data_IF_396329357487
#
_entry.id   IF_396329357487
#
_cell.length_a   1.000
_cell.length_b   1.000
_cell.length_c   1.000
_cell.angle_alpha   90.00
_cell.angle_beta   90.00
_cell.angle_gamma   90.00
#
_symmetry.space_group_name_H-M   'P 1'
#
loop_
_entity.id
_entity.type
_entity.pdbx_description
1 polymer ?
#
# COMPACT_ATOMS: atom_id res chain seq x y z
N UNK A 1 1.32 21.25 -40.42
CA UNK A 1 2.81 20.87 -39.25
C UNK A 1 2.37 19.81 -37.82
N UNK A 2 2.97 18.91 -38.32
CA UNK A 2 2.87 17.80 -37.00
C UNK A 2 3.48 18.44 -35.83
N UNK A 3 2.88 18.75 -35.20
CA UNK A 3 3.50 19.49 -33.35
C UNK A 3 4.41 18.16 -32.95
N UNK A 4 5.90 18.59 -33.19
CA UNK A 4 6.53 17.48 -32.59
C UNK A 4 6.11 16.80 -31.38
N UNK A 5 6.13 15.38 -31.02
CA UNK A 5 5.73 14.65 -30.31
C UNK A 5 6.29 15.18 -28.72
N UNK A 6 7.71 15.52 -28.80
CA UNK A 6 8.70 16.02 -27.87
C UNK A 6 7.82 17.52 -26.93
N UNK A 7 7.05 18.54 -27.76
CA UNK A 7 6.71 19.74 -27.40
C UNK A 7 5.49 19.39 -26.69
N UNK A 8 4.49 17.87 -26.54
CA UNK A 8 3.49 17.74 -25.11
C UNK A 8 4.25 16.80 -23.94
N UNK A 9 5.86 16.49 -24.31
CA UNK A 9 6.18 16.70 -22.68
C UNK A 9 6.61 17.91 -22.05
N UNK A 10 6.47 17.93 -20.93
CA UNK A 10 7.04 19.49 -19.77
C UNK A 10 7.93 18.49 -18.98
N UNK A 11 9.01 19.27 -18.58
CA UNK A 11 10.34 18.90 -17.70
C UNK A 11 9.20 18.42 -16.46
N UNK A 12 9.66 17.53 -15.26
CA UNK A 12 9.09 17.76 -13.81
C UNK A 12 9.59 18.41 -13.56
N UNK A 13 8.74 19.42 -12.65
CA UNK A 13 9.50 20.24 -11.60
C UNK A 13 9.97 19.88 -10.53
N UNK A 14 11.24 20.93 -10.05
CA UNK A 14 12.14 19.94 -9.15
C UNK A 14 11.68 20.66 -7.66
N UNK A 15 11.73 19.75 -6.55
CA UNK A 15 11.20 20.09 -5.35
C UNK A 15 12.15 20.63 -4.78
N UNK A 16 11.68 21.59 -4.18
CA UNK A 16 12.32 22.51 -3.33
C UNK A 16 12.50 22.11 -2.30
N UNK A 17 13.62 21.89 -1.94
CA UNK A 17 14.17 21.06 -0.57
C UNK A 17 15.81 21.77 -0.59
N UNK A 18 16.16 22.77 -0.19
CA UNK A 18 17.40 23.32 -0.33
C UNK A 18 18.22 22.85 0.96
N UNK A 19 18.01 22.10 2.29
CA UNK A 19 18.64 21.57 3.07
C UNK A 19 18.83 19.87 2.82
N UNK A 20 18.63 19.49 1.67
CA UNK A 20 18.48 18.26 1.30
C UNK A 20 19.55 17.00 1.92
N UNK A 21 19.38 16.15 2.49
CA UNK A 21 20.28 15.26 3.34
C UNK A 21 20.63 13.84 2.72
N UNK A 22 19.31 13.57 1.93
CA UNK A 22 19.64 12.16 1.59
C UNK A 22 21.13 11.55 0.37
N UNK A 23 21.42 12.72 -0.01
CA UNK A 23 22.58 11.95 -1.14
C UNK A 23 24.21 11.60 -0.03
N UNK A 24 23.56 12.24 1.22
CA UNK A 24 25.28 11.81 1.90
C UNK A 24 24.91 10.82 3.31
N UNK A 25 23.44 10.26 3.00
CA UNK A 25 22.92 9.49 3.73
C UNK A 25 23.36 8.03 3.66
N UNK A 26 24.04 7.21 4.68
CA UNK A 26 24.46 6.16 4.38
C UNK A 26 23.80 4.96 5.19
N UNK A 27 22.99 3.57 4.55
CA UNK A 27 22.13 2.97 5.27
C UNK A 27 23.02 2.05 6.39
N UNK A 28 23.13 1.81 7.36
CA UNK A 28 23.76 1.05 8.42
C UNK A 28 23.64 -0.08 8.71
N UNK A 29 22.25 -0.46 8.67
CA UNK A 29 21.60 -1.25 8.82
C UNK A 29 20.32 -1.74 6.99
N UNK A 30 19.72 -3.02 7.25
CA UNK A 30 18.99 -3.46 6.22
C UNK A 30 17.35 -3.10 6.39
N UNK A 31 16.82 -2.27 5.83
CA UNK A 31 15.44 -2.03 5.24
C UNK A 31 14.63 -3.38 5.48
N UNK A 32 13.69 -2.95 6.24
CA UNK A 32 12.76 -4.34 5.88
C UNK A 32 12.12 -4.48 5.06
N UNK A 33 12.11 -5.63 3.87
CA UNK A 33 11.79 -5.96 2.51
C UNK A 33 10.14 -6.53 2.56
N UNK A 34 8.90 -6.02 2.21
CA UNK A 34 8.15 -6.41 1.98
C UNK A 34 7.95 -7.09 0.52
N UNK A 35 7.84 -8.17 0.35
CA UNK A 35 7.32 -8.72 -1.05
C UNK A 35 6.25 -8.20 -1.51
N UNK A 36 6.15 -8.07 -2.81
CA UNK A 36 4.94 -8.01 -3.26
C UNK A 36 4.72 -8.65 -4.87
N UNK A 37 5.84 -9.76 -4.60
CA UNK A 37 5.47 -10.63 -5.63
C UNK A 37 4.03 -11.50 -6.01
N UNK A 38 3.21 -11.61 -4.78
CA UNK A 38 2.54 -12.84 -4.89
C UNK A 38 1.16 -11.94 -5.38
N UNK A 39 1.19 -10.03 -5.38
CA UNK A 39 -0.15 -9.62 -5.84
C UNK A 39 0.48 -8.71 -6.86
N UNK A 40 1.60 -7.85 -7.06
CA UNK A 40 1.16 -6.97 -7.35
C UNK A 40 2.33 -7.57 -9.31
N UNK A 41 3.40 -8.39 -8.56
CA UNK A 41 4.27 -9.24 -9.64
C UNK A 41 3.14 -10.65 -10.15
N UNK A 42 2.41 -11.02 -9.25
CA UNK A 42 1.24 -12.17 -9.82
C UNK A 42 0.03 -11.50 -10.89
N UNK A 43 -0.22 -9.82 -10.58
CA UNK A 43 -0.89 -9.33 -11.78
C UNK A 43 -0.65 -8.83 -12.65
N UNK A 44 0.38 -8.66 -12.84
CA UNK A 44 1.51 -8.74 -13.82
C UNK A 44 1.92 -9.96 -15.39
N UNK A 45 1.43 -10.51 -14.46
CA UNK A 45 1.45 -12.34 -15.68
C UNK A 45 0.30 -12.30 -16.38
N UNK A 46 0.46 -12.81 -17.30
CA UNK A 46 -0.64 -13.04 -18.82
C UNK A 46 -1.26 -14.06 -17.92
N UNK A 47 -1.02 -15.13 -17.34
CA UNK A 47 -1.72 -15.82 -16.59
C UNK A 47 -1.27 -15.83 -14.95
N UNK A 48 -1.81 -15.87 -14.62
CA UNK A 48 -1.45 -15.62 -12.82
C UNK A 48 -1.59 -17.15 -12.36
N UNK A 49 -1.05 -16.78 -11.33
CA UNK A 49 -0.42 -18.33 -11.04
C UNK A 49 -1.81 -19.03 -10.04
N UNK A 50 -1.72 -20.14 -9.89
CA UNK A 50 -2.94 -20.99 -9.40
C UNK A 50 -3.24 -20.55 -7.80
N UNK A 51 -3.67 -20.99 -6.78
CA UNK A 51 -3.82 -21.38 -5.61
C UNK A 51 -2.28 -22.08 -4.87
N UNK A 52 -2.05 -23.27 -5.94
CA UNK A 52 -1.47 -24.15 -5.13
C UNK A 52 -0.17 -23.79 -5.62
N UNK A 53 0.30 -22.52 -7.03
CA UNK A 53 1.63 -22.16 -7.37
C UNK A 53 1.84 -21.31 -6.34
N UNK A 54 1.05 -20.03 -5.86
CA UNK A 54 0.72 -19.06 -4.70
C UNK A 54 1.27 -19.88 -3.67
N UNK A 55 0.89 -20.90 -2.92
CA UNK A 55 1.53 -21.42 -2.10
C UNK A 55 3.16 -21.79 -1.84
N UNK A 56 3.32 -22.52 -2.81
CA UNK A 56 4.60 -22.67 -2.85
C UNK A 56 5.65 -21.42 -3.20
N UNK A 57 5.17 -20.78 -4.03
CA UNK A 57 5.81 -19.37 -4.08
C UNK A 57 5.87 -18.76 -2.24
N UNK A 58 5.05 -18.64 -1.38
CA UNK A 58 4.75 -17.95 -0.76
C UNK A 58 5.66 -18.85 0.32
N UNK A 59 5.60 -19.85 0.65
CA UNK A 59 7.28 -21.29 1.23
C UNK A 59 8.20 -20.44 0.68
N UNK A 60 8.82 -20.49 -0.40
CA UNK A 60 9.71 -20.03 -0.82
C UNK A 60 10.23 -18.73 -0.22
N UNK A 61 9.23 -17.97 -0.79
CA UNK A 61 9.63 -15.95 0.09
C UNK A 61 9.91 -16.07 1.62
N UNK A 62 9.31 -17.01 2.53
CA UNK A 62 9.54 -17.34 3.96
C UNK A 62 10.56 -18.22 3.88
N UNK A 63 11.03 -18.98 2.78
CA UNK A 63 12.56 -19.84 3.37
C UNK A 63 13.49 -18.93 3.06
N UNK A 64 13.60 -18.02 2.18
CA UNK A 64 14.45 -16.92 1.53
C UNK A 64 14.65 -15.38 2.55
N UNK A 65 13.74 -15.96 3.40
CA UNK A 65 13.65 -14.92 4.76
C UNK A 65 13.00 -13.38 5.05
N UNK A 66 12.02 -13.11 4.00
CA UNK A 66 10.87 -12.22 4.18
C UNK A 66 10.34 -12.46 4.93
N UNK A 67 10.24 -11.17 5.77
CA UNK A 67 9.10 -10.65 7.18
C UNK A 67 7.87 -10.50 6.79
N UNK A 68 7.57 -9.41 5.54
CA UNK A 68 6.75 -8.76 5.32
C UNK A 68 5.75 -9.50 3.99
N UNK A 69 4.93 -9.65 3.50
CA UNK A 69 4.68 -10.65 2.15
C UNK A 69 3.17 -10.02 1.58
N UNK A 70 3.13 -9.30 0.87
CA UNK A 70 1.90 -8.89 0.42
C UNK A 70 1.28 -10.36 -0.42
N UNK A 71 0.25 -10.71 0.36
CA UNK A 71 -0.27 -12.24 -0.38
C UNK A 71 -1.33 -11.56 -1.27
N UNK A 72 -1.84 -11.02 -1.50
CA UNK A 72 -3.16 -10.49 -2.64
C UNK A 72 -3.98 -9.31 -2.06
N UNK A 73 -5.31 -9.12 -2.56
CA UNK A 73 -6.03 -8.18 -2.80
C UNK A 73 -7.42 -9.64 -2.42
N UNK A 74 -7.93 -9.60 -1.07
CA UNK A 74 -8.64 -11.08 -1.03
C UNK A 74 -10.04 -10.74 -1.06
N UNK A 75 -10.48 -9.38 -1.00
CA UNK A 75 -11.60 -8.54 -1.64
C UNK A 75 -11.94 -8.85 -2.88
N UNK A 76 -11.17 -8.54 -3.81
CA UNK A 76 -11.20 -8.82 -5.27
C UNK A 76 -11.54 -9.73 -5.93
N UNK A 77 -11.36 -11.14 -5.62
CA UNK A 77 -12.35 -12.08 -6.66
C UNK A 77 -11.85 -13.38 -5.00
N UNK A 78 -13.17 -14.39 -5.18
CA UNK A 78 -12.83 -15.33 -4.48
C UNK A 78 -11.70 -16.46 -4.26
N UNK A 79 -10.78 -16.37 -5.92
CA UNK A 79 -9.39 -16.89 -5.71
C UNK A 79 -8.60 -16.36 -4.53
N UNK A 80 -8.42 -14.75 -4.59
CA UNK A 80 -7.93 -14.52 -3.78
C UNK A 80 -7.84 -14.35 -2.16
N UNK A 81 -9.42 -14.36 -1.90
CA UNK A 81 -9.99 -14.54 -0.89
C UNK A 81 -9.71 -16.11 -0.34
N UNK A 82 -9.93 -16.78 -1.36
CA UNK A 82 -9.71 -18.64 -0.75
C UNK A 82 -7.87 -18.76 -0.13
N UNK A 83 -7.03 -18.25 -0.92
CA UNK A 83 -5.43 -18.10 -0.96
C UNK A 83 -5.38 -18.10 0.22
N UNK A 84 -5.53 -16.58 1.07
CA UNK A 84 -5.47 -15.78 2.34
C UNK A 84 -6.26 -16.61 3.37
N UNK A 85 -7.14 -17.35 2.96
CA UNK A 85 -7.70 -18.57 4.36
C UNK A 85 -6.65 -19.33 4.43
N UNK A 86 -6.54 -20.19 3.11
CA UNK A 86 -5.64 -21.53 3.34
C UNK A 86 -4.17 -21.15 3.84
N UNK A 87 -3.97 -19.96 3.91
CA UNK A 87 -2.76 -19.53 4.12
C UNK A 87 -2.86 -19.66 5.60
N UNK A 88 -4.17 -19.16 6.55
CA UNK A 88 -4.52 -18.92 7.47
C UNK A 88 -4.95 -20.70 8.23
N UNK A 89 -5.67 -20.91 7.72
CA UNK A 89 -6.61 -21.98 8.31
C UNK A 89 -5.45 -23.51 7.38
N UNK A 90 -4.84 -23.47 7.25
CA UNK A 90 -3.94 -24.47 6.73
C UNK A 90 -2.60 -24.63 8.22
N UNK A 91 -2.48 -23.37 8.61
CA UNK A 91 -1.16 -22.70 9.37
C UNK A 91 0.20 -22.67 8.84
N UNK A 92 0.32 -22.12 7.67
CA UNK A 92 1.18 -21.89 6.98
C UNK A 92 1.94 -20.20 6.82
N UNK A 93 1.94 -19.21 7.97
CA UNK A 93 1.98 -18.18 7.83
C UNK A 93 3.20 -18.54 9.80
N UNK A 94 4.15 -18.55 9.36
CA UNK A 94 5.15 -18.25 10.59
C UNK A 94 4.75 -17.35 11.73
N UNK A 95 4.87 -17.25 13.05
CA UNK A 95 4.51 -16.46 13.91
C UNK A 95 5.50 -15.09 13.68
N UNK A 96 6.82 -15.03 13.10
CA UNK A 96 7.76 -13.70 12.86
C UNK A 96 7.24 -13.60 11.11
N UNK A 97 6.37 -13.90 10.85
CA UNK A 97 5.74 -13.16 9.35
C UNK A 97 4.24 -12.41 9.55
N UNK A 98 3.97 -11.47 8.99
CA UNK A 98 3.35 -10.57 8.72
C UNK A 98 3.06 -10.85 7.27
N UNK A 99 1.85 -11.39 6.87
CA UNK A 99 1.07 -11.35 6.18
C UNK A 99 0.33 -9.96 5.47
N UNK A 100 0.61 -8.90 4.46
CA UNK A 100 -0.28 -8.06 4.34
C UNK A 100 -1.02 -8.36 2.72
N UNK A 101 -2.10 -7.47 3.32
CA UNK A 101 -3.06 -7.62 2.11
C UNK A 101 -3.87 -6.29 1.60
N UNK A 102 -4.09 -6.30 0.33
CA UNK A 102 -4.48 -4.93 -0.35
C UNK A 102 -5.90 -4.73 -0.66
N UNK A 103 -6.25 -3.31 0.10
CA UNK A 103 -7.80 -3.08 0.18
C UNK A 103 -7.85 -1.57 -0.42
N UNK A 104 -8.70 -1.61 -1.38
CA UNK A 104 -9.00 -0.09 -1.76
C UNK A 104 -10.41 0.63 -0.62
N UNK A 105 -10.09 1.75 -0.33
CA UNK A 105 -10.48 2.70 0.57
C UNK A 105 -12.45 2.43 0.10
N UNK A 106 -12.88 1.28 0.14
CA UNK A 106 -14.35 1.03 -0.18
C UNK A 106 -15.00 0.13 1.15
N UNK A 107 -16.16 0.84 1.52
CA UNK A 107 -16.68 -0.16 2.78
C UNK A 107 -16.94 -2.06 2.32
N UNK A 108 -17.22 -1.79 1.50
CA UNK A 108 -17.77 -3.59 1.01
C UNK A 108 -16.44 -4.07 0.65
N UNK A 109 -15.37 -3.77 0.41
CA UNK A 109 -13.73 -4.32 0.08
C UNK A 109 -13.68 -4.43 2.05
N UNK A 110 -13.51 -3.53 2.21
CA UNK A 110 -12.69 -3.55 3.88
C UNK A 110 -13.66 -4.65 4.38
N UNK A 111 -15.06 -4.70 4.78
CA UNK A 111 -15.52 -5.71 5.27
C UNK A 111 -14.84 -7.22 5.03
N UNK A 112 -15.12 -7.35 3.37
CA UNK A 112 -14.53 -9.02 2.82
C UNK A 112 -13.45 -9.04 3.01
N UNK A 113 -12.25 -8.05 3.00
CA UNK A 113 -10.92 -8.16 3.50
C UNK A 113 -10.73 -8.10 5.20
N UNK A 114 -11.67 -7.92 5.99
CA UNK A 114 -11.85 -8.20 7.37
C UNK A 114 -11.75 -9.53 7.39
N UNK A 115 -13.09 -10.42 6.76
CA UNK A 115 -12.95 -11.69 7.21
C UNK A 115 -12.26 -12.70 6.49
N UNK A 116 -11.40 -12.23 5.40
CA UNK A 116 -10.30 -13.32 5.27
C UNK A 116 -9.21 -12.69 6.01
N UNK A 117 -8.74 -12.03 6.62
CA UNK A 117 -8.08 -12.01 7.72
C UNK A 117 -7.88 -12.57 9.16
N UNK A 118 -9.15 -13.32 9.32
CA UNK A 118 -9.43 -13.47 10.86
C UNK A 118 -9.40 -14.58 11.28
N UNK A 119 -8.11 -15.04 12.30
CA UNK A 119 -7.07 -15.88 12.97
C UNK A 119 -5.75 -15.67 12.30
N UNK A 120 -5.40 -14.83 11.64
CA UNK A 120 -4.11 -14.37 11.39
C UNK A 120 -3.65 -13.66 12.89
N UNK A 121 -2.29 -14.12 12.94
CA UNK A 121 -1.46 -13.84 13.89
C UNK A 121 -1.20 -12.01 13.75
N UNK A 122 -0.45 -11.76 12.34
CA UNK A 122 0.25 -10.48 12.13
C UNK A 122 -0.18 -9.97 10.95
N UNK A 123 -0.79 -9.29 10.92
CA UNK A 123 -1.29 -8.50 9.49
C UNK A 123 -1.13 -7.40 9.18
N UNK A 124 -0.85 -7.09 8.22
CA UNK A 124 -0.44 -5.45 7.49
C UNK A 124 -1.96 -5.24 6.67
N UNK A 125 -2.50 -4.11 6.92
CA UNK A 125 -3.66 -3.75 5.93
C UNK A 125 -3.65 -2.79 5.48
N UNK A 126 -3.24 -2.90 3.82
CA UNK A 126 -3.01 -1.93 3.19
C UNK A 126 -3.85 -1.28 2.50
N UNK A 127 -4.33 0.03 2.87
CA UNK A 127 -5.15 0.68 2.23
C UNK A 127 -4.76 1.51 1.06
N UNK A 128 -5.75 1.73 0.49
CA UNK A 128 -5.36 3.10 -0.91
C UNK A 128 -6.67 3.57 -1.23
N UNK A 129 -6.39 4.57 -1.80
CA UNK A 129 -7.13 5.61 -2.46
C UNK A 129 -6.48 6.33 -4.09
N UNK A 130 -6.84 6.28 -4.87
CA UNK A 130 -6.21 7.33 -6.02
C UNK A 130 -5.81 8.76 -5.42
N UNK A 131 -4.82 9.35 -5.75
CA UNK A 131 -5.00 10.74 -5.04
C UNK A 131 -4.41 11.85 -6.72
N UNK A 132 -3.73 11.56 -7.81
CA UNK A 132 -3.93 12.24 -8.50
C UNK A 132 -4.50 13.38 -9.43
N UNK A 133 -3.78 13.85 -9.59
CA UNK A 133 -5.36 15.37 -10.50
C UNK A 133 -6.09 14.48 -11.79
N UNK A 134 -5.63 13.66 -11.67
CA UNK A 134 -6.00 12.87 -13.55
C UNK A 134 -7.30 12.16 -12.74
N UNK A 135 -7.05 11.49 -11.69
CA UNK A 135 -7.98 10.64 -10.90
C UNK A 135 -8.62 11.32 -10.38
N UNK A 136 -8.29 12.21 -9.77
CA UNK A 136 -9.52 13.60 -8.89
C UNK A 136 -10.75 13.52 -10.00
N UNK A 137 -10.18 14.18 -11.19
CA UNK A 137 -10.83 14.93 -12.28
C UNK A 137 -11.96 13.63 -12.81
N UNK A 138 -10.91 12.47 -13.04
CA UNK A 138 -11.61 11.71 -14.59
C UNK A 138 -12.50 10.73 -14.31
N UNK A 139 -12.08 9.91 -12.64
CA UNK A 139 -12.06 9.07 -12.46
C UNK A 139 -13.79 9.45 -10.80
N UNK A 140 -12.98 10.37 -10.30
CA UNK A 140 -13.76 10.81 -9.06
C UNK A 140 -14.76 11.65 -9.21
N UNK A 141 -14.17 12.30 -10.11
CA UNK A 141 -15.15 14.04 -10.06
C UNK A 141 -15.20 14.49 -8.82
N UNK A 142 -14.19 14.72 -8.25
CA UNK A 142 -14.28 15.00 -6.92
C UNK A 142 -13.03 15.81 -6.99
N UNK A 143 -13.60 16.73 -5.80
CA UNK A 143 -12.45 17.98 -5.40
C UNK A 143 -11.34 17.17 -4.17
N UNK A 144 -10.17 17.88 -3.64
CA UNK A 144 -9.14 17.40 -2.76
C UNK A 144 -10.08 17.09 -1.49
N UNK A 145 -10.79 17.62 -0.71
CA UNK A 145 -11.69 17.26 0.46
C UNK A 145 -12.22 16.03 0.24
N UNK A 146 -13.01 15.94 -0.99
CA UNK A 146 -13.86 14.58 -0.82
C UNK A 146 -13.27 13.51 -1.03
N UNK A 147 -11.41 13.62 -1.47
CA UNK A 147 -10.76 12.60 -1.62
C UNK A 147 -9.88 12.67 -0.48
N UNK A 148 -9.48 12.97 0.27
CA UNK A 148 -9.54 13.02 2.10
C UNK A 148 -10.52 12.41 2.71
N UNK A 149 -11.86 12.63 2.50
CA UNK A 149 -12.90 11.85 3.08
C UNK A 149 -12.95 10.36 2.85
N UNK A 150 -12.68 10.06 1.84
CA UNK A 150 -12.42 8.74 1.33
C UNK A 150 -11.97 7.72 2.18
N UNK A 151 -10.80 8.52 2.43
CA UNK A 151 -9.70 7.55 2.61
C UNK A 151 -9.87 7.83 4.66
N UNK A 152 -10.43 9.13 5.14
CA UNK A 152 -10.90 9.40 6.60
C UNK A 152 -11.69 8.26 7.20
N UNK A 153 -13.03 8.31 6.24
CA UNK A 153 -13.41 7.45 6.44
C UNK A 153 -13.68 5.88 6.26
N UNK A 154 -12.82 5.27 5.52
CA UNK A 154 -12.12 3.82 5.02
C UNK A 154 -11.51 3.29 6.16
N UNK A 155 -10.13 4.26 6.81
CA UNK A 155 -9.83 4.23 7.96
C UNK A 155 -10.29 4.07 9.09
N UNK A 156 -11.16 4.81 9.22
CA UNK A 156 -12.32 4.81 10.60
C UNK A 156 -12.85 3.28 10.62
N UNK A 157 -13.31 3.40 9.23
CA UNK A 157 -14.25 1.79 9.39
C UNK A 157 -12.97 0.89 9.40
N UNK A 158 -12.06 0.40 8.89
CA UNK A 158 -11.36 -0.42 9.14
C UNK A 158 -11.05 -0.25 10.75
N UNK A 159 -10.05 0.69 10.69
CA UNK A 159 -10.01 0.61 12.76
C UNK A 159 -11.09 -0.16 13.82
N UNK A 160 -13.00 0.52 13.33
CA UNK A 160 -13.92 -0.30 13.96
C UNK A 160 -13.99 -1.83 13.57
N UNK A 161 -13.53 -2.29 12.39
CA UNK A 161 -13.55 -3.60 12.09
C UNK A 161 -12.79 -4.43 12.15
N UNK A 162 -11.53 -4.20 12.91
CA UNK A 162 -10.43 -5.00 13.25
C UNK A 162 -10.49 -5.02 14.84
N UNK A 163 -11.47 -4.22 15.09
CA UNK A 163 -11.12 -4.36 17.41
C UNK A 163 -11.47 -6.09 17.16
N UNK A 164 -12.66 -6.11 17.10
CA UNK A 164 -13.12 -8.03 17.41
C UNK A 164 -11.42 -8.80 16.75
N UNK A 165 -10.74 -8.88 15.76
CA UNK A 165 -9.83 -9.46 15.32
C UNK A 165 -8.84 -9.26 16.78
N UNK A 166 -8.54 -7.96 16.59
CA UNK A 166 -7.29 -7.34 17.92
C UNK A 166 -7.98 -8.11 19.20
N UNK A 167 -8.95 -8.17 19.47
CA UNK A 167 -9.28 -8.58 20.88
C UNK A 167 -8.99 -10.31 20.40
N UNK A 168 -9.17 -11.29 19.31
CA UNK A 168 -9.04 -12.43 19.33
C UNK A 168 -7.64 -12.71 19.31
N UNK A 169 -6.36 -11.90 18.96
CA UNK A 169 -5.04 -11.76 19.15
C UNK A 169 -4.33 -11.41 17.97
N UNK A 170 -5.20 -11.06 16.62
CA UNK A 170 -4.52 -10.68 15.90
C UNK A 170 -3.77 -8.99 15.81
N UNK A 171 -2.37 -9.12 15.80
CA UNK A 171 -1.85 -7.85 15.27
C UNK A 171 -2.27 -7.02 13.89
N UNK A 172 -2.70 -5.75 13.96
CA UNK A 172 -2.99 -5.26 12.65
C UNK A 172 -2.18 -3.82 12.74
N UNK A 173 -1.79 -3.90 11.59
CA UNK A 173 -0.82 -2.68 11.22
C UNK A 173 -1.25 -1.71 10.11
N UNK A 174 -1.57 -0.79 10.46
CA UNK A 174 -2.28 0.05 9.05
C UNK A 174 -1.37 0.26 7.96
N UNK A 175 -1.16 -0.01 6.96
CA UNK A 175 -0.16 0.66 5.92
C UNK A 175 -1.25 1.20 4.80
N UNK A 176 -1.23 2.74 4.29
CA UNK A 176 -1.78 3.84 3.32
C UNK A 176 -1.19 3.87 2.30
N UNK A 177 -1.27 4.31 1.02
CA UNK A 177 -1.00 4.35 -0.48
C UNK A 177 -1.80 5.71 -0.63
N UNK A 178 -1.16 6.99 -1.42
CA UNK A 178 -1.98 7.85 -1.59
C UNK A 178 -1.30 7.32 -3.13
N UNK A 179 -2.20 6.37 -4.14
CA UNK A 179 -1.74 5.70 -5.05
C UNK A 179 -1.54 7.21 -6.01
N UNK A 180 -0.37 6.72 -7.17
CA UNK A 180 0.01 7.77 -7.88
C UNK A 180 0.49 8.45 -7.27
N UNK A 181 1.32 8.49 -5.98
CA UNK A 181 1.86 9.70 -5.43
C UNK A 181 2.72 10.27 -6.40
N UNK A 182 3.49 9.63 -7.25
CA UNK A 182 4.40 10.44 -8.07
C UNK A 182 3.47 11.67 -9.00
N UNK A 183 2.56 11.26 -8.71
CA UNK A 183 1.92 12.35 -9.51
C UNK A 183 0.98 12.87 -9.02
N UNK A 184 1.11 13.18 -7.95
CA UNK A 184 0.20 14.09 -6.75
C UNK A 184 1.00 14.99 -6.85
N UNK A 185 0.40 16.02 -6.45
CA UNK A 185 1.15 17.30 -5.46
C UNK A 185 1.38 17.24 -3.71
N UNK A 186 2.82 17.49 -3.48
CA UNK A 186 3.43 16.92 -2.05
C UNK A 186 2.56 17.59 -1.40
N UNK A 187 1.84 18.59 -1.25
CA UNK A 187 1.14 19.46 -0.70
C UNK A 187 -0.15 18.53 -0.29
N UNK A 188 -0.86 18.06 -1.49
CA UNK A 188 -1.94 17.07 -0.98
C UNK A 188 -1.65 15.36 -0.70
N UNK A 189 -0.31 15.18 -1.19
CA UNK A 189 -0.13 13.64 -0.13
C UNK A 189 0.59 13.72 0.78
N UNK A 190 0.78 15.04 1.57
CA UNK A 190 0.82 15.27 2.78
C UNK A 190 -0.23 15.54 3.43
N UNK A 191 -1.00 16.04 2.98
CA UNK A 191 -2.57 16.62 3.79
C UNK A 191 -3.22 15.45 4.10
N UNK A 192 -3.12 14.52 3.11
CA UNK A 192 -4.14 13.30 2.81
C UNK A 192 -3.53 12.36 3.98
N UNK A 193 -1.76 11.98 3.99
CA UNK A 193 -1.40 11.38 4.75
C UNK A 193 -1.77 11.97 6.37
N UNK A 194 -1.39 12.77 6.46
CA UNK A 194 -1.27 13.65 7.79
C UNK A 194 -3.04 13.23 8.04
N UNK A 195 -3.98 13.79 7.53
CA UNK A 195 -5.66 12.94 7.63
C UNK A 195 -5.80 11.89 8.20
N UNK A 196 -4.84 11.03 7.40
CA UNK A 196 -5.30 9.19 7.57
C UNK A 196 -4.44 8.80 9.13
N UNK A 197 -3.33 9.66 9.77
CA UNK A 197 -2.64 9.18 10.57
C UNK A 197 -3.38 9.94 11.81
N UNK A 198 -4.35 11.05 11.38
CA UNK A 198 -4.85 11.54 12.65
C UNK A 198 -6.20 10.47 12.86
N UNK A 199 -6.60 9.79 12.03
CA UNK A 199 -7.67 8.91 12.07
C UNK A 199 -7.03 7.59 12.86
N UNK A 200 -6.19 7.48 12.41
CA UNK A 200 -5.24 5.64 12.82
C UNK A 200 -4.63 6.13 14.06
N UNK A 201 -4.08 6.89 14.83
CA UNK A 201 -3.67 7.54 15.94
C UNK A 201 -2.21 6.30 16.06
N UNK A 202 -1.33 6.40 15.49
CA UNK A 202 -0.14 5.47 15.97
C UNK A 202 0.40 5.62 16.95
N UNK A 203 1.11 5.02 17.65
CA UNK A 203 2.20 4.59 18.91
C UNK A 203 3.63 3.90 18.26
N UNK A 204 3.92 4.25 19.22
CA UNK A 204 5.19 3.73 19.47
C UNK A 204 5.51 2.49 18.66
N UNK A 205 4.85 1.91 19.47
CA UNK A 205 4.40 0.36 19.41
C UNK A 205 3.66 -0.25 17.97
N UNK A 206 2.84 0.46 17.90
CA UNK A 206 1.80 0.42 16.93
C UNK A 206 1.76 1.38 15.39
N UNK A 207 2.76 1.09 14.83
CA UNK A 207 3.59 2.50 13.88
C UNK A 207 2.53 2.05 12.50
N UNK A 208 2.15 3.21 11.94
CA UNK A 208 1.44 3.45 10.63
C UNK A 208 2.74 3.03 9.60
N UNK A 209 2.59 2.80 8.62
CA UNK A 209 3.32 2.46 7.11
C UNK A 209 3.01 3.66 6.41
N UNK A 210 3.68 4.54 6.06
CA UNK A 210 3.13 5.74 4.78
C UNK A 210 3.99 5.05 3.68
N UNK A 211 3.42 4.57 2.50
CA UNK A 211 3.67 4.03 1.03
C UNK A 211 3.57 5.07 0.21
N UNK A 212 4.57 5.21 -0.32
CA UNK A 212 4.92 6.31 -1.51
C UNK A 212 5.11 5.82 -2.82
N UNK A 213 4.02 4.96 -3.48
CA UNK A 213 4.09 4.79 -4.70
C UNK A 213 4.30 5.15 -6.02
N UNK A 214 5.53 4.82 -6.47
CA UNK A 214 6.07 5.29 -7.94
C UNK A 214 5.00 4.52 -9.06
N UNK A 215 3.81 4.28 -8.83
CA UNK A 215 2.53 3.98 -9.64
C UNK A 215 2.87 4.17 -10.93
N UNK A 216 3.52 5.38 -11.43
CA UNK A 216 4.04 5.59 -13.09
C UNK A 216 5.54 6.75 -12.55
N UNK A 217 6.47 6.38 -13.32
CA UNK A 217 7.83 7.23 -13.00
C UNK A 217 7.74 8.42 -13.56
N UNK A 218 7.30 9.25 -13.29
CA UNK A 218 7.36 10.73 -13.88
C UNK A 218 8.47 11.25 -13.86
N UNK A 219 9.44 11.25 -12.58
CA UNK A 219 10.90 11.85 -12.81
C UNK A 219 11.94 10.83 -12.70
N UNK A 220 13.00 11.28 -12.90
CA UNK A 220 14.26 10.24 -12.45
C UNK A 220 14.49 10.38 -10.94
N UNK A 221 15.14 9.10 -10.36
CA UNK A 221 15.26 8.58 -9.31
C UNK A 221 15.73 9.59 -7.98
N UNK A 222 16.32 10.20 -8.38
CA UNK A 222 16.51 11.57 -7.42
C UNK A 222 15.55 12.71 -7.18
N UNK A 223 14.74 13.04 -8.42
CA UNK A 223 13.76 13.63 -7.74
C UNK A 223 12.98 12.63 -7.01
N UNK A 224 12.50 11.67 -6.94
CA UNK A 224 11.43 10.91 -6.36
C UNK A 224 12.30 10.65 -4.81
N UNK A 225 13.46 10.70 -4.54
CA UNK A 225 14.29 10.91 -3.50
C UNK A 225 14.41 11.79 -2.68
N UNK A 226 14.25 13.09 -3.23
CA UNK A 226 13.54 14.56 -2.32
C UNK A 226 12.23 14.52 -2.45
N UNK A 227 11.22 14.22 -3.19
CA UNK A 227 9.86 13.93 -2.79
C UNK A 227 9.79 12.89 -1.63
N UNK A 228 10.28 11.73 -1.56
CA UNK A 228 10.79 10.83 -0.33
C UNK A 228 11.04 12.06 0.99
N UNK A 229 11.78 12.70 0.79
CA UNK A 229 12.97 13.47 2.17
C UNK A 229 11.88 14.46 2.66
N UNK A 230 11.00 15.35 1.79
CA UNK A 230 10.39 16.45 1.69
C UNK A 230 8.84 15.86 2.63
N UNK A 231 8.41 14.67 2.11
CA UNK A 231 7.52 14.32 3.08
C UNK A 231 7.85 13.81 4.23
#
# INVERSE_FOLDING_TARGET
MSVSSAAKYRPFPPVDLPDRQWPNRVHTHAPIWCSVDLRDGNQALAQPMSVEEKLEYFELLVRIGFKEIEVGFPSASQIEFDFCRRLIDEHRIPDDVAIQILCQCREDLIVRSCEAIRGAKNVIFHLYNSTSPAQRRYVFNADRPAIVKIATDAVALMKDRVQPLIAEGTRVQLEYSPESFTSTELDFALEICEAVTDVWQPTADDRIILNLPATVEYATPNVHADQIEWM
#
